data_IF_441791634327
#
_entry.id   IF_441791634327
#
_cell.length_a   1.000
_cell.length_b   1.000
_cell.length_c   1.000
_cell.angle_alpha   90.00
_cell.angle_beta   90.00
_cell.angle_gamma   90.00
#
_symmetry.space_group_name_H-M   'P 1'
#
loop_
_entity.id
_entity.type
_entity.pdbx_description
1 polymer ?
#
# COMPACT_ATOMS: atom_id res chain seq x y z
N UNK A 1 1.23 -20.27 -1.05
CA UNK A 1 1.03 -19.50 0.03
C UNK A 1 -0.12 -18.50 0.35
N UNK A 2 -1.00 -19.47 1.14
CA UNK A 2 -2.15 -18.97 1.93
C UNK A 2 -2.53 -18.69 3.17
N UNK A 3 -1.26 -18.65 3.65
CA UNK A 3 -0.98 -17.81 5.20
C UNK A 3 -0.75 -16.34 5.20
N UNK A 4 -1.33 -15.16 5.42
CA UNK A 4 -1.00 -13.83 5.63
C UNK A 4 0.26 -13.93 6.20
N UNK A 5 0.89 -14.46 6.96
CA UNK A 5 2.21 -14.53 7.76
C UNK A 5 3.63 -14.76 7.01
N UNK A 6 2.96 -16.18 5.87
CA UNK A 6 4.34 -16.23 4.74
C UNK A 6 4.17 -14.95 3.77
N UNK A 7 2.72 -14.54 3.59
CA UNK A 7 2.97 -13.85 2.56
C UNK A 7 3.88 -12.30 2.49
N UNK A 8 3.39 -11.90 3.79
CA UNK A 8 4.12 -10.86 4.18
C UNK A 8 5.67 -10.88 4.60
N UNK A 9 6.30 -12.16 5.06
CA UNK A 9 7.42 -12.16 4.87
C UNK A 9 7.68 -12.22 3.15
N UNK A 10 7.71 -12.89 2.65
CA UNK A 10 8.17 -12.78 1.05
C UNK A 10 7.50 -11.44 0.67
N UNK A 11 7.03 -10.34 1.47
CA UNK A 11 6.70 -9.14 0.57
C UNK A 11 7.71 -8.31 1.47
N UNK A 12 8.64 -8.46 2.53
CA UNK A 12 9.81 -7.86 3.10
C UNK A 12 10.93 -8.33 2.49
N UNK A 13 11.27 -10.02 2.13
CA UNK A 13 11.90 -10.23 1.56
C UNK A 13 12.22 -9.42 -0.52
N UNK A 14 10.95 -9.98 -0.90
CA UNK A 14 10.97 -8.95 -2.26
C UNK A 14 11.47 -7.21 -2.14
N UNK A 15 10.86 -6.47 -1.17
CA UNK A 15 11.47 -5.57 -0.48
C UNK A 15 12.72 -5.34 -0.47
N UNK A 16 13.31 -6.38 0.51
CA UNK A 16 14.90 -6.13 0.74
C UNK A 16 15.87 -6.38 -0.91
N UNK A 17 14.92 -7.23 -1.97
CA UNK A 17 15.87 -7.89 -2.98
C UNK A 17 15.67 -6.79 -4.31
N UNK A 18 14.65 -5.64 -3.91
CA UNK A 18 14.49 -4.76 -5.08
C UNK A 18 13.52 -5.45 -6.04
N UNK A 19 12.96 -6.38 -5.46
CA UNK A 19 11.72 -7.05 -6.27
C UNK A 19 10.69 -6.26 -6.44
N UNK A 20 10.32 -5.50 -7.05
CA UNK A 20 9.48 -4.39 -7.43
C UNK A 20 8.05 -5.01 -7.85
N UNK A 21 8.29 -6.10 -8.40
CA UNK A 21 7.30 -7.22 -9.05
C UNK A 21 6.59 -8.27 -7.91
N UNK A 22 7.33 -8.44 -7.50
CA UNK A 22 7.03 -9.66 -6.68
C UNK A 22 6.59 -9.38 -4.92
N UNK A 23 7.10 -7.71 -4.96
CA UNK A 23 6.36 -6.86 -3.49
C UNK A 23 5.04 -6.28 -4.04
N UNK A 24 4.63 -5.87 -5.28
CA UNK A 24 3.32 -5.44 -5.54
C UNK A 24 2.27 -6.71 -5.43
N UNK A 25 2.76 -7.96 -6.15
CA UNK A 25 2.19 -9.00 -6.10
C UNK A 25 1.90 -9.64 -4.80
N UNK A 26 3.01 -10.06 -4.07
CA UNK A 26 2.21 -10.08 -2.74
C UNK A 26 1.70 -8.86 -1.56
N UNK A 27 1.91 -7.45 -2.06
CA UNK A 27 0.87 -6.72 -1.34
C UNK A 27 -0.66 -7.07 -1.64
N UNK A 28 -0.79 -7.22 -3.14
CA UNK A 28 -2.35 -7.74 -3.57
C UNK A 28 -3.11 -9.01 -2.81
N UNK A 29 -1.88 -9.63 -2.94
CA UNK A 29 -2.17 -11.10 -1.85
C UNK A 29 -2.51 -11.07 -0.41
N UNK A 30 -1.71 -10.28 0.25
CA UNK A 30 -1.97 -9.57 1.63
C UNK A 30 -3.52 -8.92 1.86
N UNK A 31 -3.64 -8.29 0.82
CA UNK A 31 -5.12 -7.19 0.84
C UNK A 31 -6.00 -8.17 0.59
N UNK A 32 -5.63 -9.28 0.13
CA UNK A 32 -7.42 -9.96 -0.01
C UNK A 32 -7.43 -10.83 1.48
N UNK A 33 -6.08 -11.52 2.09
CA UNK A 33 -6.02 -12.07 3.25
C UNK A 33 -6.29 -11.48 4.41
N UNK A 34 -6.50 -10.23 4.10
CA UNK A 34 -7.50 -9.62 5.46
C UNK A 34 -6.46 -9.91 6.37
N UNK A 35 -5.01 -9.60 6.44
CA UNK A 35 -4.53 -9.70 7.55
C UNK A 35 -4.91 -9.26 9.13
N UNK A 36 -4.76 -9.69 10.20
CA UNK A 36 -5.16 -8.18 11.92
C UNK A 36 -4.10 -7.30 11.79
N UNK A 37 -4.61 -6.00 11.94
CA UNK A 37 -4.22 -4.93 12.58
C UNK A 37 -2.60 -5.19 12.62
N UNK A 38 -2.69 -5.71 14.21
CA UNK A 38 -1.11 -5.76 14.77
C UNK A 38 -0.66 -6.30 14.11
N UNK A 39 -0.83 -7.00 12.58
CA UNK A 39 0.39 -7.92 12.03
C UNK A 39 0.86 -6.34 11.07
N UNK A 40 -0.73 -6.41 10.57
CA UNK A 40 0.36 -4.58 9.89
C UNK A 40 0.82 -3.82 10.16
N UNK A 41 0.66 -3.41 11.48
CA UNK A 41 1.57 -2.92 12.81
C UNK A 41 2.94 -3.38 12.30
N UNK A 42 3.10 -4.57 12.65
CA UNK A 42 4.54 -5.07 12.45
C UNK A 42 5.25 -5.07 11.21
N UNK A 43 4.27 -4.98 10.34
CA UNK A 43 5.02 -5.21 8.51
C UNK A 43 5.45 -3.58 8.39
N UNK A 44 4.64 -2.55 9.04
CA UNK A 44 4.82 -1.34 8.68
C UNK A 44 6.32 -1.16 9.31
N UNK A 45 6.54 -1.62 10.44
CA UNK A 45 7.75 -1.49 10.60
C UNK A 45 9.17 -1.94 10.43
N UNK A 46 8.61 -3.15 9.82
CA UNK A 46 9.77 -3.31 9.19
C UNK A 46 9.74 -2.68 7.74
N UNK A 47 9.15 -2.22 7.18
CA UNK A 47 9.08 -1.67 5.69
C UNK A 47 10.26 -0.19 6.29
N UNK A 48 9.48 0.14 6.90
CA UNK A 48 10.35 1.41 7.54
C UNK A 48 11.91 1.29 8.37
N UNK A 49 12.02 0.11 8.52
CA UNK A 49 13.58 -0.85 8.66
C UNK A 49 14.13 -0.57 7.79
N UNK A 50 13.43 -1.59 6.25
CA UNK A 50 14.15 -1.98 5.57
C UNK A 50 14.56 -0.30 4.31
N UNK A 51 13.25 0.53 4.47
CA UNK A 51 13.35 1.92 3.77
C UNK A 51 14.54 2.33 4.57
N UNK A 52 15.41 2.32 5.74
CA UNK A 52 16.27 3.18 6.41
C UNK A 52 17.50 2.54 6.07
N UNK A 53 17.67 1.47 5.64
CA UNK A 53 19.20 0.63 5.65
C UNK A 53 19.18 0.42 4.58
N UNK A 54 18.22 0.37 3.47
CA UNK A 54 18.24 0.51 1.90
C UNK A 54 18.57 1.66 1.30
N UNK A 55 19.33 1.91 0.30
CA UNK A 55 19.04 3.35 -0.65
C UNK A 55 17.83 3.20 -1.32
N UNK A 56 16.61 4.52 -1.34
CA UNK A 56 16.05 4.18 -2.37
C UNK A 56 16.57 4.29 -4.20
N UNK A 57 16.21 3.36 -4.49
CA UNK A 57 16.57 3.53 -6.36
C UNK A 57 15.23 4.49 -6.27
N UNK A 58 15.75 5.87 -7.12
CA UNK A 58 13.94 6.12 -7.68
C UNK A 58 13.94 5.92 -8.84
N UNK A 59 13.26 4.80 -8.77
CA UNK A 59 12.90 4.71 -10.66
C UNK A 59 11.19 5.17 -11.00
N UNK A 60 10.99 6.11 -11.66
CA UNK A 60 9.75 6.23 -12.20
C UNK A 60 9.23 5.14 -13.31
N UNK A 61 9.23 4.46 -12.71
CA UNK A 61 7.99 3.23 -13.85
C UNK A 61 6.54 2.97 -12.99
N UNK A 62 5.71 2.63 -13.97
CA UNK A 62 4.34 2.20 -13.55
C UNK A 62 4.03 1.33 -12.37
N UNK A 63 4.96 0.17 -12.14
CA UNK A 63 5.26 -1.07 -11.52
C UNK A 63 5.86 0.00 -10.56
N UNK A 64 6.66 0.86 -10.25
CA UNK A 64 6.98 1.69 -8.71
C UNK A 64 6.20 2.38 -7.96
N UNK A 65 5.08 2.84 -8.65
CA UNK A 65 3.60 3.79 -8.73
C UNK A 65 2.73 2.86 -8.00
N UNK A 66 2.40 1.79 -8.21
CA UNK A 66 1.60 0.77 -7.93
C UNK A 66 2.22 0.27 -6.65
N UNK A 67 3.52 -0.19 -6.59
CA UNK A 67 4.00 -0.40 -5.38
C UNK A 67 3.94 0.66 -4.31
N UNK A 68 4.23 1.60 -4.61
CA UNK A 68 4.20 3.27 -3.82
C UNK A 68 2.60 3.16 -3.33
N UNK A 69 1.44 2.80 -4.32
CA UNK A 69 0.25 2.25 -3.70
C UNK A 69 -0.34 1.91 -2.55
N UNK A 70 0.25 0.48 -2.86
CA UNK A 70 0.49 -0.67 -1.67
C UNK A 70 0.83 0.01 -0.52
N UNK A 71 1.46 0.45 -0.65
CA UNK A 71 2.43 0.88 0.88
C UNK A 71 1.98 2.28 2.01
N UNK A 72 1.21 3.20 0.34
CA UNK A 72 0.23 4.59 1.46
C UNK A 72 -0.78 3.76 1.47
N UNK A 73 -1.54 2.34 0.95
CA UNK A 73 -2.90 1.61 1.76
C UNK A 73 -2.43 0.69 2.17
N UNK A 74 -1.23 0.57 2.99
CA UNK A 74 -0.99 -0.43 4.25
C UNK A 74 -0.53 0.29 5.52
N UNK A 75 0.59 1.45 4.70
CA UNK A 75 0.48 2.39 6.26
C UNK A 75 -1.00 3.16 6.81
N UNK A 76 -1.44 3.48 6.06
CA UNK A 76 -3.17 4.33 6.27
C UNK A 76 -4.30 3.22 7.04
N UNK A 77 -3.85 1.74 6.76
CA UNK A 77 -4.47 0.77 7.33
C UNK A 77 -4.57 0.82 8.82
N UNK A 78 -3.44 1.31 9.15
CA UNK A 78 -2.19 0.99 10.49
C UNK A 78 -2.33 2.55 11.29
N UNK A 79 -3.04 3.55 10.30
CA UNK A 79 -2.95 4.77 11.71
C UNK A 79 -4.29 4.52 12.18
N UNK A 80 -4.23 5.27 12.99
CA UNK A 80 -5.13 5.51 14.09
C UNK A 80 -5.89 7.13 13.71
N UNK A 81 -5.00 7.88 13.46
CA UNK A 81 -5.69 9.40 12.78
C UNK A 81 -5.83 9.75 11.76
N UNK A 82 -6.33 9.88 11.11
CA UNK A 82 -6.43 10.25 9.84
C UNK A 82 -6.26 11.50 9.63
N UNK A 83 -5.33 12.02 9.46
CA UNK A 83 -4.85 13.62 8.78
C UNK A 83 -4.68 14.13 7.36
N UNK A 84 -4.87 13.47 6.80
CA UNK A 84 -4.51 12.87 5.04
C UNK A 84 -5.70 13.68 4.44
N UNK A 85 -5.16 14.67 3.89
CA UNK A 85 -6.05 15.08 2.30
C UNK A 85 -6.50 13.96 1.46
N UNK A 86 -5.72 12.86 1.33
CA UNK A 86 -5.76 12.03 0.18
C UNK A 86 -5.38 10.75 0.64
N UNK A 87 -6.37 9.58 0.32
CA UNK A 87 -6.89 8.08 1.11
C UNK A 87 -6.20 7.57 -0.23
N UNK A 88 -5.30 6.63 -0.42
CA UNK A 88 -5.36 5.43 -1.19
C UNK A 88 -6.65 4.46 -1.07
N UNK A 89 -7.17 4.03 -2.15
CA UNK A 89 -8.83 3.58 -2.33
C UNK A 89 -8.66 2.66 -3.40
N UNK A 90 -8.91 0.74 -3.34
CA UNK A 90 -9.62 0.33 -4.54
C UNK A 90 -10.82 0.34 -5.35
N UNK A 91 -10.79 1.00 -5.94
CA UNK A 91 -12.29 0.93 -7.03
C UNK A 91 -12.38 -0.50 -7.40
N UNK A 92 -14.01 -0.85 -6.95
CA UNK A 92 -14.13 -2.23 -7.95
C UNK A 92 -14.76 -1.82 -9.56
N UNK A 93 -14.07 -2.11 -9.89
CA UNK A 93 -14.77 -2.05 -11.57
C UNK A 93 -15.53 -3.10 -11.63
N UNK A 94 -16.97 -3.36 -12.84
CA UNK A 94 -18.05 -4.30 -13.26
C UNK A 94 -17.20 -5.44 -13.49
N UNK A 95 -15.98 -5.35 -14.23
CA UNK A 95 -15.05 -6.78 -14.30
C UNK A 95 -14.46 -7.25 -13.04
N UNK A 96 -14.70 -7.03 -11.92
CA UNK A 96 -14.65 -7.48 -10.41
C UNK A 96 -12.83 -7.02 -10.68
N UNK A 97 -12.75 -6.09 -10.91
CA UNK A 97 -10.82 -5.74 -10.94
C UNK A 97 -10.76 -4.98 -10.07
N UNK A 98 -10.31 -4.89 -9.19
CA UNK A 98 -9.23 -3.67 -8.43
C UNK A 98 -8.62 -2.90 -8.79
N UNK A 99 -8.95 -1.48 -9.26
CA UNK A 99 -8.33 -0.60 -9.32
C UNK A 99 -7.64 0.74 -8.69
N UNK A 100 -6.14 0.45 -8.38
CA UNK A 100 -5.57 1.55 -7.12
C UNK A 100 -6.07 3.08 -7.79
N UNK A 101 -6.13 3.79 -7.12
CA UNK A 101 -7.32 5.37 -7.19
C UNK A 101 -6.78 5.95 -5.51
N UNK A 102 -6.82 7.19 -5.88
CA UNK A 102 -6.89 8.03 -4.88
C UNK A 102 -7.83 9.19 -4.64
N UNK A 103 -8.65 9.13 -3.38
CA UNK A 103 -9.62 10.25 -3.24
C UNK A 103 -9.10 11.11 -2.52
N UNK A 104 -9.10 12.50 -3.05
CA UNK A 104 -8.94 13.74 -2.05
C UNK A 104 -9.90 14.63 -1.53
N UNK A 105 -10.17 14.84 -0.46
CA UNK A 105 -11.36 16.19 0.25
C UNK A 105 -10.67 17.21 0.11
N UNK A 106 -11.21 18.32 -0.68
CA UNK A 106 -11.05 19.49 -1.12
C UNK A 106 -12.00 20.42 0.12
N UNK A 107 -11.51 20.55 1.21
CA UNK A 107 -12.55 21.30 2.18
C UNK A 107 -12.19 23.06 2.16
N UNK A 108 -11.32 23.67 1.27
CA UNK A 108 -10.86 24.89 1.11
C UNK A 108 -11.95 25.41 -0.17
N UNK A 109 -12.19 24.52 -0.93
CA UNK A 109 -12.79 24.78 -2.01
C UNK A 109 -14.21 25.54 -1.51
N UNK A 110 -15.25 26.65 -1.70
CA UNK A 110 -16.43 27.20 -1.51
C UNK A 110 -17.68 26.31 -1.93
N UNK A 111 -17.45 25.26 -2.65
CA UNK A 111 -18.06 24.18 -2.47
C UNK A 111 -17.23 22.80 -2.19
N UNK A 112 -17.78 21.81 -1.01
CA UNK A 112 -16.83 20.77 -0.69
C UNK A 112 -16.60 19.92 -2.04
N UNK A 113 -15.81 19.14 -2.76
CA UNK A 113 -15.31 18.58 -3.84
C UNK A 113 -15.22 17.29 -3.18
N UNK A 114 -14.94 15.90 -3.91
CA UNK A 114 -14.15 14.83 -3.61
C UNK A 114 -13.90 14.68 -5.45
N UNK A 115 -12.50 14.19 -5.29
CA UNK A 115 -11.47 13.65 -6.43
C UNK A 115 -11.28 12.26 -6.32
N UNK A 116 -11.05 11.54 -7.75
CA UNK A 116 -10.85 10.63 -7.64
C UNK A 116 -9.17 9.98 -9.09
#
# INVERSE_FOLDING_TARGET
MNNYWDVGQFFNVSMLASDVGKAVQAAERLFRLKPPAWYLRSLVQNLLLIQRFKKPTIEHSPRQERLNFWLDMIFEATNEVTNGLRFPVLVIEPTKVYQPSYISLNSEAEEKTVSL
#
